data_IF_011843252401
#
_entry.id   IF_011843252401
#
_cell.length_a   1.000
_cell.length_b   1.000
_cell.length_c   1.000
_cell.angle_alpha   90.00
_cell.angle_beta   90.00
_cell.angle_gamma   90.00
#
_symmetry.space_group_name_H-M   'P 1'
#
loop_
_entity.id
_entity.type
_entity.pdbx_description
1 polymer ?
#
# COMPACT_ATOMS: atom_id res chain seq x y z
N UNK A 1 -19.04 16.22 -45.36
CA UNK A 1 -18.76 15.27 -44.27
C UNK A 1 -17.84 15.93 -43.35
N UNK A 2 -18.20 17.05 -41.59
CA UNK A 2 -17.17 17.47 -41.34
C UNK A 2 -17.82 17.85 -39.95
N UNK A 3 -18.70 18.60 -39.93
CA UNK A 3 -19.23 19.44 -38.41
C UNK A 3 -20.01 18.05 -37.57
N UNK A 4 -20.04 17.19 -37.76
CA UNK A 4 -21.08 15.88 -37.08
C UNK A 4 -19.48 15.43 -35.89
N UNK A 5 -18.90 14.57 -36.79
CA UNK A 5 -17.54 13.98 -36.05
C UNK A 5 -16.66 14.76 -35.69
N UNK A 6 -16.81 16.48 -35.57
CA UNK A 6 -15.69 17.16 -34.72
C UNK A 6 -16.36 17.41 -33.70
N UNK A 7 -17.84 17.75 -33.50
CA UNK A 7 -18.82 17.79 -32.18
C UNK A 7 -18.41 16.68 -31.51
N UNK A 8 -19.02 15.18 -32.30
CA UNK A 8 -18.34 13.87 -31.21
C UNK A 8 -16.60 13.49 -31.20
N UNK A 9 -15.83 14.44 -31.53
CA UNK A 9 -14.34 14.30 -31.39
C UNK A 9 -14.44 14.92 -29.65
N UNK A 10 -15.00 16.23 -29.51
CA UNK A 10 -14.64 17.13 -28.64
C UNK A 10 -15.50 16.87 -27.60
N UNK A 11 -16.98 15.97 -27.38
CA UNK A 11 -17.28 15.36 -25.97
C UNK A 11 -16.53 14.20 -26.42
N UNK A 12 -16.34 13.32 -26.65
CA UNK A 12 -15.00 12.75 -26.40
C UNK A 12 -13.74 13.00 -25.42
N UNK A 13 -13.44 13.92 -26.28
CA UNK A 13 -12.11 14.65 -25.31
C UNK A 13 -12.88 15.20 -23.64
N UNK A 14 -14.06 16.10 -23.74
CA UNK A 14 -14.60 16.49 -22.72
C UNK A 14 -14.07 15.64 -21.61
N UNK A 15 -15.25 14.47 -21.81
CA UNK A 15 -15.34 13.10 -21.06
C UNK A 15 -13.82 12.77 -20.41
N UNK A 16 -12.71 12.65 -21.12
CA UNK A 16 -11.47 12.13 -20.68
C UNK A 16 -10.95 13.13 -20.17
N UNK A 17 -10.83 13.98 -20.37
CA UNK A 17 -10.70 15.21 -19.37
C UNK A 17 -11.15 15.23 -18.11
N UNK A 18 -12.70 15.20 -17.75
CA UNK A 18 -13.56 15.17 -16.94
C UNK A 18 -12.88 13.83 -15.94
N UNK A 19 -12.84 12.39 -16.87
CA UNK A 19 -12.19 11.64 -16.09
C UNK A 19 -10.77 11.76 -15.62
N UNK A 20 -9.70 12.29 -16.19
CA UNK A 20 -8.65 12.22 -15.67
C UNK A 20 -8.51 13.68 -14.75
N UNK A 21 -9.61 14.70 -14.70
CA UNK A 21 -9.59 15.52 -13.19
C UNK A 21 -9.86 15.05 -12.22
N UNK A 22 -10.97 13.91 -12.44
CA UNK A 22 -11.50 13.18 -11.34
C UNK A 22 -10.61 12.21 -10.72
N UNK A 23 -9.49 11.34 -11.00
CA UNK A 23 -8.52 10.70 -10.76
C UNK A 23 -7.31 11.62 -9.76
N UNK A 24 -7.24 12.67 -10.39
CA UNK A 24 -6.49 13.99 -9.95
C UNK A 24 -7.16 14.52 -8.08
N UNK A 25 -8.17 14.55 -8.69
CA UNK A 25 -8.97 15.32 -7.25
C UNK A 25 -8.79 14.19 -5.98
N UNK A 26 -8.87 12.88 -6.53
CA UNK A 26 -9.42 11.35 -5.53
C UNK A 26 -7.50 11.27 -5.53
N UNK A 27 -6.58 11.24 -6.28
CA UNK A 27 -5.21 11.19 -5.95
C UNK A 27 -4.65 12.28 -4.30
N UNK A 28 -5.17 13.96 -5.12
CA UNK A 28 -5.49 14.57 -4.34
C UNK A 28 -5.47 14.75 -2.49
N UNK A 29 -6.91 14.14 -2.77
CA UNK A 29 -7.87 13.78 -1.46
C UNK A 29 -7.09 12.65 -0.90
N UNK A 30 -6.64 11.38 -1.55
CA UNK A 30 -5.40 10.51 -0.52
C UNK A 30 -4.62 11.38 -0.02
N UNK A 31 -3.81 12.31 -0.67
CA UNK A 31 -2.57 12.83 -0.11
C UNK A 31 -3.44 13.75 0.78
N UNK A 32 -4.22 14.23 0.93
CA UNK A 32 -4.84 15.57 2.23
C UNK A 32 -5.39 14.89 3.25
N UNK A 33 -6.28 13.57 3.51
CA UNK A 33 -6.47 12.83 3.95
C UNK A 33 -5.51 12.17 5.45
N UNK A 34 -4.20 12.05 4.97
CA UNK A 34 -2.89 11.43 5.75
C UNK A 34 -1.41 12.39 5.53
N UNK A 35 -0.86 13.02 6.79
CA UNK A 35 0.03 13.89 6.48
C UNK A 35 1.05 13.66 5.71
N UNK A 36 1.60 14.10 4.65
CA UNK A 36 2.53 13.74 3.57
C UNK A 36 3.99 13.24 4.55
N UNK A 37 4.11 13.44 5.73
CA UNK A 37 4.62 12.86 7.14
C UNK A 37 4.27 11.22 7.14
N UNK A 38 2.85 10.91 7.62
CA UNK A 38 2.49 10.02 7.79
C UNK A 38 3.08 8.57 6.39
N UNK A 39 2.98 9.69 5.46
CA UNK A 39 2.75 8.68 3.87
C UNK A 39 4.42 8.08 3.68
N UNK A 40 5.07 9.37 3.82
CA UNK A 40 6.92 9.19 3.87
C UNK A 40 7.52 7.97 5.12
N UNK A 41 6.60 8.73 6.40
CA UNK A 41 7.51 7.00 7.02
C UNK A 41 6.83 6.11 7.15
N UNK A 42 5.56 5.63 6.20
CA UNK A 42 4.49 4.54 5.67
C UNK A 42 5.55 3.85 4.41
N UNK A 43 6.03 4.40 3.35
CA UNK A 43 6.94 4.58 2.05
C UNK A 43 8.42 3.53 2.33
N UNK A 44 8.81 4.42 3.91
CA UNK A 44 10.17 4.08 4.17
C UNK A 44 10.07 2.87 4.74
N UNK A 45 9.40 2.30 6.11
CA UNK A 45 8.88 1.28 6.25
C UNK A 45 8.74 0.21 5.92
N UNK A 46 8.00 0.39 4.27
CA UNK A 46 7.31 -0.94 3.40
C UNK A 46 8.95 -1.13 2.74
N UNK A 47 9.89 -0.08 2.45
CA UNK A 47 10.94 -0.41 1.34
C UNK A 47 11.93 -1.03 2.62
N UNK A 48 12.22 -0.49 4.00
CA UNK A 48 12.86 -1.82 5.18
C UNK A 48 12.31 -2.98 4.77
N UNK A 49 11.23 -3.36 4.95
CA UNK A 49 10.43 -4.56 5.27
C UNK A 49 10.92 -5.10 3.79
N UNK A 50 10.57 -4.58 2.72
CA UNK A 50 10.80 -5.76 1.83
C UNK A 50 12.23 -5.98 1.31
N UNK A 51 12.66 -5.10 1.70
CA UNK A 51 14.51 -4.86 0.98
C UNK A 51 15.37 -5.85 1.84
N UNK A 52 14.89 -5.45 3.19
CA UNK A 52 15.97 -5.76 4.60
C UNK A 52 15.33 -6.73 5.39
N UNK A 53 13.87 -6.42 6.33
CA UNK A 53 13.77 -7.13 7.30
C UNK A 53 13.08 -8.82 6.26
N UNK A 54 12.35 -8.75 5.84
CA UNK A 54 11.64 -9.93 4.94
C UNK A 54 12.70 -10.98 4.74
N UNK A 55 13.45 -10.34 3.80
CA UNK A 55 15.29 -12.09 3.83
C UNK A 55 15.81 -11.90 4.58
N UNK A 56 15.88 -11.03 5.62
CA UNK A 56 16.77 -11.57 6.49
C UNK A 56 15.79 -12.34 7.70
N UNK A 57 14.79 -12.06 7.97
CA UNK A 57 13.71 -13.18 8.07
C UNK A 57 13.91 -14.58 7.82
N UNK A 58 13.45 -14.77 6.55
CA UNK A 58 13.92 -15.94 6.31
C UNK A 58 15.14 -16.95 6.41
N UNK A 59 15.96 -15.83 5.84
CA UNK A 59 17.68 -16.08 5.85
C UNK A 59 17.67 -17.02 7.57
N UNK A 60 17.47 -16.26 8.57
CA UNK A 60 17.22 -16.38 9.90
C UNK A 60 16.12 -17.37 10.14
N UNK A 61 15.30 -17.95 9.94
CA UNK A 61 14.41 -19.10 9.99
C UNK A 61 15.01 -20.05 9.78
N UNK A 62 15.84 -20.41 8.33
CA UNK A 62 16.07 -21.34 7.77
C UNK A 62 17.56 -21.79 8.69
N UNK A 63 18.30 -20.70 8.91
CA UNK A 63 19.50 -21.27 9.51
C UNK A 63 20.10 -20.81 11.13
N UNK A 64 18.99 -20.23 11.77
CA UNK A 64 18.96 -20.10 12.85
C UNK A 64 18.56 -20.69 13.79
N UNK A 65 18.30 -21.90 14.20
CA UNK A 65 17.59 -22.58 15.11
C UNK A 65 17.06 -22.19 16.62
N UNK A 66 18.19 -21.23 16.93
CA UNK A 66 18.03 -20.41 18.31
C UNK A 66 17.32 -19.32 17.90
N UNK A 67 17.49 -18.29 16.75
CA UNK A 67 16.60 -17.58 16.48
C UNK A 67 15.12 -18.13 16.51
N UNK A 68 14.89 -19.37 16.13
CA UNK A 68 13.52 -19.77 15.80
C UNK A 68 13.26 -20.20 17.42
N UNK A 69 13.86 -20.92 18.35
CA UNK A 69 13.13 -21.23 19.19
C UNK A 69 12.96 -20.02 20.23
N UNK A 70 13.97 -18.87 20.06
CA UNK A 70 13.64 -17.77 20.62
C UNK A 70 11.88 -16.59 20.02
N UNK A 71 11.97 -16.54 18.70
CA UNK A 71 11.01 -16.68 18.05
C UNK A 71 9.25 -17.24 18.63
N UNK A 72 9.71 -18.34 18.71
CA UNK A 72 8.48 -19.17 19.46
C UNK A 72 8.18 -19.17 20.88
N UNK A 73 9.39 -18.96 21.47
CA UNK A 73 9.27 -18.74 22.82
C UNK A 73 8.69 -17.37 23.47
N UNK A 74 9.46 -16.21 22.78
CA UNK A 74 8.20 -14.81 22.85
C UNK A 74 6.53 -14.80 22.14
N UNK A 75 6.53 -15.71 21.09
CA UNK A 75 5.20 -15.76 20.65
C UNK A 75 4.53 -15.99 21.76
N UNK A 76 4.79 -17.03 22.45
CA UNK A 76 3.50 -17.53 23.37
C UNK A 76 2.39 -17.81 23.14
N UNK A 77 1.48 -16.77 23.75
CA UNK A 77 0.08 -17.03 23.31
C UNK A 77 -0.60 -15.95 22.22
N UNK A 78 0.66 -15.38 22.08
CA UNK A 78 0.03 -14.44 20.89
C UNK A 78 -0.43 -14.66 19.60
N UNK A 79 -0.93 -13.92 19.13
CA UNK A 79 -1.96 -14.52 17.93
C UNK A 79 -0.83 -14.59 16.27
N UNK A 80 -0.75 -13.28 16.76
CA UNK A 80 0.49 -13.38 15.17
C UNK A 80 2.20 -13.69 15.42
N UNK A 81 2.94 -14.33 14.62
CA UNK A 81 4.47 -14.45 14.41
C UNK A 81 4.66 -13.45 14.28
N UNK A 82 6.23 -13.07 14.52
CA UNK A 82 7.34 -11.64 14.51
C UNK A 82 6.95 -11.68 12.43
N UNK A 83 6.92 -12.38 11.61
CA UNK A 83 7.19 -12.31 10.32
C UNK A 83 5.50 -11.56 10.02
N UNK A 84 4.42 -12.03 10.76
CA UNK A 84 2.63 -12.13 10.92
C UNK A 84 2.88 -10.10 11.14
N UNK A 85 3.21 -9.96 12.35
CA UNK A 85 3.68 -8.74 12.51
C UNK A 85 4.27 -7.47 12.41
N UNK A 86 5.41 -7.98 11.42
CA UNK A 86 6.21 -7.22 10.55
C UNK A 86 5.05 -6.89 9.45
N UNK A 87 4.01 -7.68 8.62
CA UNK A 87 3.78 -7.64 7.44
C UNK A 87 1.84 -6.87 7.90
N UNK A 88 1.94 -6.80 9.05
CA UNK A 88 0.55 -6.05 9.00
C UNK A 88 0.32 -4.71 8.50
N UNK A 89 1.33 -3.41 9.07
CA UNK A 89 1.24 -2.44 8.44
C UNK A 89 1.27 -2.04 6.93
N UNK A 90 1.67 -3.35 6.24
CA UNK A 90 1.74 -3.41 4.89
C UNK A 90 0.93 -4.18 4.06
N UNK A 91 -0.35 -5.41 4.71
CA UNK A 91 -1.22 -5.59 4.47
C UNK A 91 -3.13 -4.53 4.68
N UNK A 92 -2.85 -4.12 6.34
CA UNK A 92 -3.64 -3.48 6.77
C UNK A 92 -4.10 -1.96 6.10
N UNK A 93 -2.50 -1.63 6.16
CA UNK A 93 -2.78 -0.24 6.13
C UNK A 93 -3.63 0.12 4.39
N UNK A 94 -3.70 -0.55 3.87
CA UNK A 94 -4.34 -0.83 2.49
C UNK A 94 -4.90 -1.20 2.21
N UNK A 95 -6.32 -2.10 3.47
CA UNK A 95 -7.32 -2.88 3.30
C UNK A 95 -8.58 -1.70 3.89
N UNK A 96 -7.72 -1.03 5.04
CA UNK A 96 -8.64 -0.27 5.59
C UNK A 96 -8.67 1.36 5.22
N UNK A 97 -7.98 1.57 4.39
CA UNK A 97 -7.81 2.90 3.41
C UNK A 97 -8.86 2.88 1.99
N UNK A 98 -8.91 2.05 1.76
CA UNK A 98 -9.71 1.34 0.26
C UNK A 98 -11.13 1.02 1.04
N UNK A 99 -11.36 0.79 1.66
CA UNK A 99 -12.78 -0.01 2.24
C UNK A 99 -13.75 1.72 2.55
N UNK A 100 -13.32 2.22 2.60
CA UNK A 100 -14.24 3.62 2.94
C UNK A 100 -14.23 4.10 1.46
N UNK A 101 -14.04 3.15 0.41
CA UNK A 101 -14.98 3.58 -0.86
C UNK A 101 -16.05 2.64 -1.50
N UNK A 102 -16.66 1.59 -0.33
CA UNK A 102 -17.58 0.92 -0.68
C UNK A 102 -18.68 1.47 -0.16
#
# INVERSE_FOLDING_TARGET
>A
MSHRDESRSKVVMDVLNGLHMFYQIESLLKATIFSKLLWNKYEEYQNLYLDIALPLLKEKETSDEDFVALCQLRQGAAKYSLAALLELPVSEFFSNIFHIDQ
#
